data_IF_351051921568
#
_entry.id   IF_351051921568
#
_cell.length_a   1.000
_cell.length_b   1.000
_cell.length_c   1.000
_cell.angle_alpha   90.00
_cell.angle_beta   90.00
_cell.angle_gamma   90.00
#
_symmetry.space_group_name_H-M   'P 1'
#
loop_
_entity.id
_entity.type
_entity.pdbx_description
1 polymer ?
#
# COMPACT_ATOMS: atom_id res chain seq x y z
N UNK A 1 -11.99 9.80 25.05
CA UNK A 1 -10.67 10.33 24.86
C UNK A 1 -9.72 10.64 23.63
N UNK A 2 -8.83 11.15 23.22
CA UNK A 2 -8.43 10.65 21.50
C UNK A 2 -6.94 10.44 21.86
N UNK A 3 -6.70 9.63 21.15
CA UNK A 3 -5.24 9.53 20.66
C UNK A 3 -4.92 10.27 19.75
N UNK A 4 -3.55 10.71 19.44
CA UNK A 4 -2.98 11.18 18.15
C UNK A 4 -1.93 10.79 18.09
N UNK A 5 -1.74 9.92 16.89
CA UNK A 5 -0.77 9.27 16.42
C UNK A 5 -0.21 10.08 15.04
N UNK A 6 1.36 10.24 15.06
CA UNK A 6 1.95 10.84 13.54
C UNK A 6 3.19 9.63 13.28
N UNK A 7 3.32 10.15 11.82
CA UNK A 7 4.29 9.28 11.19
C UNK A 7 5.63 9.66 11.96
N UNK A 8 6.40 8.23 12.34
CA UNK A 8 7.84 8.30 13.09
C UNK A 8 8.86 9.13 12.01
N UNK A 9 9.41 9.77 12.40
CA UNK A 9 10.68 10.42 11.37
C UNK A 9 11.59 9.75 10.73
N UNK A 10 11.71 8.59 11.58
CA UNK A 10 12.94 7.33 10.81
C UNK A 10 11.81 6.23 10.29
N UNK A 11 10.93 7.00 9.87
CA UNK A 11 9.92 5.70 9.20
C UNK A 11 10.78 4.74 8.21
N UNK A 12 9.86 3.61 7.73
CA UNK A 12 10.26 2.52 7.05
C UNK A 12 9.87 2.31 5.41
N UNK A 13 9.22 3.70 5.20
CA UNK A 13 8.01 3.62 4.30
C UNK A 13 6.73 3.14 4.22
N UNK A 14 6.53 2.14 4.83
CA UNK A 14 5.14 1.69 5.86
C UNK A 14 5.39 1.66 7.18
N UNK A 15 4.37 3.08 7.50
CA UNK A 15 4.60 2.23 9.10
C UNK A 15 3.13 2.18 9.59
N UNK A 16 2.73 1.54 10.65
CA UNK A 16 1.81 1.06 10.87
C UNK A 16 1.23 1.70 12.18
N UNK A 17 0.15 3.05 11.82
CA UNK A 17 0.28 3.78 13.29
C UNK A 17 -1.12 3.59 14.46
N UNK A 18 -1.96 2.69 13.89
CA UNK A 18 -3.41 2.24 14.98
C UNK A 18 -3.55 0.82 14.15
N UNK A 19 -3.92 -0.11 15.67
CA UNK A 19 -3.86 -0.89 15.13
C UNK A 19 -5.28 -1.46 16.14
N UNK A 20 -6.86 -2.44 15.59
CA UNK A 20 -7.77 -2.54 16.34
C UNK A 20 -8.18 -3.66 16.05
N UNK A 21 -8.80 -4.64 16.57
CA UNK A 21 -9.12 -6.23 15.85
C UNK A 21 -8.81 -6.69 14.65
N UNK A 22 -10.01 -6.64 13.81
CA UNK A 22 -9.32 -7.41 12.62
C UNK A 22 -8.78 -5.84 11.49
N UNK A 23 -8.65 -4.95 11.55
CA UNK A 23 -7.94 -3.95 11.17
C UNK A 23 -6.46 -3.08 11.28
N UNK A 24 -5.69 -2.58 10.36
CA UNK A 24 -4.99 -1.37 10.44
C UNK A 24 -4.60 -0.53 10.25
N UNK A 25 -4.44 0.75 10.18
CA UNK A 25 -4.35 1.83 9.40
C UNK A 25 -2.87 2.31 9.26
N UNK A 26 -2.52 2.26 7.97
CA UNK A 26 -0.39 2.55 8.12
C UNK A 26 -0.53 3.85 6.78
N UNK A 27 0.27 4.45 7.25
CA UNK A 27 0.52 5.13 6.36
C UNK A 27 2.36 5.24 5.29
N UNK A 28 1.99 5.15 4.28
CA UNK A 28 3.08 5.13 3.50
C UNK A 28 3.75 6.90 3.00
N UNK A 29 4.90 6.32 3.17
CA UNK A 29 5.79 7.62 2.66
C UNK A 29 6.82 7.37 1.23
N UNK A 30 7.85 7.65 1.36
CA UNK A 30 8.72 7.39 0.46
C UNK A 30 10.14 6.41 1.10
N UNK A 31 9.73 5.14 0.03
CA UNK A 31 11.34 4.10 0.23
C UNK A 31 11.03 3.57 -0.81
N UNK A 32 12.25 2.87 -0.95
CA UNK A 32 13.15 2.12 -1.91
C UNK A 32 12.19 1.00 -2.48
N UNK A 33 11.28 0.34 -1.37
CA UNK A 33 10.80 -0.68 -2.14
C UNK A 33 9.25 0.29 -2.95
N UNK A 34 9.15 1.38 -2.46
CA UNK A 34 8.35 1.97 -3.74
C UNK A 34 8.93 2.80 -4.91
N UNK A 35 9.67 2.15 -5.26
CA UNK A 35 10.69 2.81 -6.77
C UNK A 35 10.17 2.02 -7.97
N UNK A 36 11.04 1.93 -9.11
CA UNK A 36 11.11 1.31 -9.73
C UNK A 36 10.40 -0.52 -9.43
N UNK A 37 9.48 -0.42 -10.66
CA UNK A 37 9.10 -1.85 -10.67
C UNK A 37 9.97 -3.04 -11.22
N UNK A 38 10.16 -3.60 -9.94
CA UNK A 38 11.08 -5.01 -10.43
C UNK A 38 10.23 -6.03 -10.13
N UNK A 39 9.28 -6.20 -8.72
CA UNK A 39 9.10 -7.25 -8.29
C UNK A 39 6.89 -6.67 -8.10
N UNK A 40 6.37 -7.79 -7.91
CA UNK A 40 5.09 -7.55 -7.62
C UNK A 40 4.72 -8.39 -6.46
N UNK A 41 3.47 -8.21 -5.60
CA UNK A 41 2.95 -8.75 -4.35
C UNK A 41 1.50 -8.68 -4.25
N UNK A 42 0.91 -9.72 -3.72
CA UNK A 42 -0.52 -9.76 -3.65
C UNK A 42 -0.73 -10.28 -2.03
N UNK A 43 -1.64 -10.29 -1.46
CA UNK A 43 -2.28 -10.11 -0.35
C UNK A 43 -3.55 -11.17 -0.33
N UNK A 44 -3.35 -12.24 0.42
CA UNK A 44 -3.97 -13.93 -0.28
C UNK A 44 -5.01 -13.54 0.88
N UNK A 45 -5.48 -12.73 1.80
CA UNK A 45 -6.02 -12.64 3.59
C UNK A 45 -6.86 -11.55 2.92
N UNK A 46 -7.02 -10.32 2.10
CA UNK A 46 -7.30 -9.28 2.20
C UNK A 46 -7.01 -8.67 1.02
N UNK A 47 -8.28 -7.33 0.81
CA UNK A 47 -8.35 -6.57 0.17
C UNK A 47 -7.34 -5.04 0.78
N UNK A 48 -6.90 -4.20 0.36
CA UNK A 48 -6.03 -2.91 0.77
C UNK A 48 -6.40 -1.69 0.38
N UNK A 49 -6.56 -0.86 1.03
CA UNK A 49 -7.01 0.30 0.08
C UNK A 49 -6.03 1.44 0.54
N UNK A 50 -5.91 2.28 -0.51
CA UNK A 50 -5.32 3.68 -0.87
C UNK A 50 -6.25 4.76 -0.86
N UNK A 51 -5.81 5.93 0.07
CA UNK A 51 -6.05 7.47 -0.46
C UNK A 51 -4.89 8.06 0.12
N UNK A 52 -4.84 8.53 -1.52
CA UNK A 52 -3.22 9.49 -1.17
C UNK A 52 -3.59 10.89 -1.00
N UNK A 53 -3.11 11.39 0.04
CA UNK A 53 -2.99 12.52 0.58
C UNK A 53 -2.22 14.08 -0.06
N UNK A 54 -1.00 13.40 -0.35
CA UNK A 54 0.21 14.64 -1.06
C UNK A 54 0.94 13.84 -1.67
N UNK A 55 1.63 14.43 -2.70
CA UNK A 55 2.62 13.89 -3.80
C UNK A 55 1.63 13.00 -5.09
N UNK A 56 2.42 12.43 -5.63
CA UNK A 56 2.25 11.41 -6.48
C UNK A 56 2.61 9.79 -6.75
N UNK A 57 1.39 9.35 -7.07
CA UNK A 57 1.24 7.89 -6.97
C UNK A 57 0.79 7.34 -7.91
N UNK A 58 1.33 5.66 -8.29
CA UNK A 58 0.93 4.81 -9.40
C UNK A 58 0.89 3.65 -8.84
N UNK A 59 -0.49 3.31 -8.89
CA UNK A 59 -0.48 1.99 -8.33
C UNK A 59 -0.21 0.90 -10.16
N UNK A 60 0.17 -0.43 -10.09
CA UNK A 60 0.61 -1.49 -10.82
C UNK A 60 -0.24 -2.33 -10.71
N UNK A 61 -1.28 -3.05 -11.36
CA UNK A 61 -1.71 -4.16 -10.97
C UNK A 61 -1.83 -4.85 -12.19
N UNK A 62 -2.02 -6.25 -11.82
CA UNK A 62 -2.53 -7.89 -13.18
C UNK A 62 -3.21 -8.72 -11.88
N UNK A 63 -4.00 -9.82 -12.73
CA UNK A 63 -4.88 -10.20 -12.49
C UNK A 63 -4.31 -11.70 -13.27
N UNK A 64 -3.65 -12.38 -12.32
CA UNK A 64 -2.84 -14.00 -12.70
C UNK A 64 -1.82 -13.58 -13.74
N UNK A 65 -1.65 -13.55 -14.55
CA UNK A 65 -0.80 -13.71 -15.87
C UNK A 65 -1.13 -12.53 -16.91
N UNK A 66 -1.71 -11.66 -16.69
CA UNK A 66 -2.27 -10.72 -17.49
C UNK A 66 -0.90 -9.52 -17.59
N UNK A 67 -1.35 -8.57 -18.49
CA UNK A 67 -0.33 -7.71 -18.40
C UNK A 67 -0.95 -6.61 -17.21
N UNK A 68 0.29 -6.26 -16.91
CA UNK A 68 -0.12 -5.05 -15.92
C UNK A 68 -0.73 -3.60 -16.07
N UNK A 69 -1.29 -3.42 -15.40
CA UNK A 69 -2.48 -1.96 -15.63
C UNK A 69 -1.56 -0.99 -14.72
N UNK A 70 -1.78 0.15 -15.21
CA UNK A 70 -0.95 1.41 -14.37
C UNK A 70 -2.56 2.42 -14.04
N UNK A 71 -2.76 2.72 -13.16
CA UNK A 71 -3.74 3.49 -12.62
C UNK A 71 -2.55 4.37 -11.74
N UNK A 72 -3.25 6.17 -12.07
CA UNK A 72 -2.11 7.24 -11.68
C UNK A 72 -3.48 7.71 -10.55
N UNK A 73 -2.78 7.69 -9.03
CA UNK A 73 -4.12 7.85 -8.11
C UNK A 73 -4.37 9.59 -8.36
N UNK A 74 -5.40 9.94 -8.12
CA UNK A 74 -5.81 11.00 -7.46
C UNK A 74 -6.28 11.40 -5.80
N UNK A 75 -6.25 12.67 -5.89
CA UNK A 75 -6.59 12.62 -4.21
C UNK A 75 -8.40 12.87 -4.01
N UNK A 76 -8.50 12.48 -3.08
CA UNK A 76 -10.33 12.51 -2.50
C UNK A 76 -10.57 11.15 -3.24
N UNK A 77 -10.16 10.14 -3.40
CA UNK A 77 -10.64 8.97 -4.05
C UNK A 77 -10.02 7.93 -3.22
N UNK A 78 -10.67 6.84 -3.13
CA UNK A 78 -10.49 5.05 -2.74
C UNK A 78 -10.25 4.77 -3.13
N UNK A 79 -8.71 3.82 -3.13
CA UNK A 79 -8.45 2.60 -4.33
C UNK A 79 -8.61 1.46 -3.68
N UNK A 80 -9.69 0.42 -3.69
CA UNK A 80 -9.14 -0.75 -3.88
C UNK A 80 -8.16 -1.88 -4.40
N UNK A 81 -7.35 -2.03 -3.98
CA UNK A 81 -6.65 -3.43 -4.42
C UNK A 81 -7.34 -4.82 -3.72
N UNK A 82 -8.08 -5.51 -4.68
CA UNK A 82 -8.95 -6.57 -4.33
C UNK A 82 -7.93 -7.51 -4.10
N UNK A 83 -8.36 -8.54 -2.93
CA UNK A 83 -7.67 -9.94 -2.31
C UNK A 83 -6.55 -10.66 -3.78
N UNK A 84 -5.75 -11.23 -3.49
CA UNK A 84 -5.18 -11.99 -4.80
C UNK A 84 -4.83 -11.16 -5.81
N UNK A 85 -5.08 -9.61 -6.02
CA UNK A 85 -4.55 -8.97 -7.51
C UNK A 85 -2.95 -8.48 -7.09
N UNK A 86 -2.12 -8.87 -7.63
CA UNK A 86 -0.97 -8.73 -8.08
C UNK A 86 -1.01 -6.91 -8.03
N UNK A 87 0.38 -6.52 -7.02
CA UNK A 87 0.22 -5.20 -7.08
C UNK A 87 1.64 -4.57 -6.98
N UNK A 88 2.07 -3.39 -7.09
CA UNK A 88 3.14 -2.50 -7.04
C UNK A 88 2.68 -1.33 -6.97
N UNK A 89 3.12 -0.29 -6.00
CA UNK A 89 3.17 1.41 -5.68
C UNK A 89 4.45 1.85 -6.38
N UNK A 90 4.19 3.09 -7.27
CA UNK A 90 5.25 3.80 -7.47
C UNK A 90 4.99 5.02 -6.79
N UNK A 91 6.15 5.58 -6.01
CA UNK A 91 5.60 7.48 -5.17
C UNK A 91 6.74 8.42 -5.77
N UNK A 92 6.17 9.57 -5.13
CA UNK A 92 7.26 10.91 -5.60
C UNK A 92 7.88 10.40 -4.01
N UNK A 93 8.77 10.77 -3.71
CA UNK A 93 9.37 11.28 -2.39
C UNK A 93 8.77 12.44 -1.47
N UNK A 94 7.52 13.29 -2.14
CA UNK A 94 7.23 13.49 -1.05
C UNK A 94 5.79 13.05 -0.83
N UNK A 95 5.36 11.53 -1.06
CA UNK A 95 4.04 11.06 -1.18
C UNK A 95 3.46 10.67 0.39
N UNK A 96 2.45 10.68 0.72
CA UNK A 96 1.45 10.75 1.68
C UNK A 96 0.36 9.96 1.25
N UNK A 97 0.46 8.76 1.29
CA UNK A 97 -0.74 7.60 1.25
C UNK A 97 -1.54 6.85 2.71
N UNK A 98 -2.69 7.03 2.63
CA UNK A 98 -3.34 6.08 4.06
C UNK A 98 -3.32 4.59 3.25
N UNK A 99 -3.42 3.79 4.50
CA UNK A 99 -3.57 2.54 4.04
C UNK A 99 -4.57 1.94 4.82
N UNK A 100 -5.41 1.47 4.76
CA UNK A 100 -6.50 0.22 5.88
C UNK A 100 -6.33 -0.98 5.38
N UNK A 101 -6.55 -2.10 5.83
CA UNK A 101 -5.91 -3.43 5.57
C UNK A 101 -6.16 -4.23 6.57
N UNK A 102 -6.31 -5.46 6.69
CA UNK A 102 -6.54 -6.38 7.68
C UNK A 102 -5.11 -6.84 8.66
N UNK A 103 -5.60 -6.53 9.82
CA UNK A 103 -4.28 -6.17 10.84
C UNK A 103 -3.74 -7.77 10.90
N UNK A 104 -3.78 -8.76 10.09
CA UNK A 104 -3.33 -9.87 10.46
C UNK A 104 -2.52 -10.20 8.91
N UNK A 105 -2.19 -9.13 8.19
CA UNK A 105 -1.42 -8.90 7.14
C UNK A 105 0.37 -9.53 7.20
N UNK A 106 0.77 -10.15 6.79
CA UNK A 106 1.97 -11.07 7.17
C UNK A 106 2.70 -10.98 5.83
N UNK A 107 4.06 -11.68 5.87
CA UNK A 107 5.09 -12.03 5.43
C UNK A 107 4.23 -13.24 4.62
N UNK A 108 3.40 -13.85 5.75
CA UNK A 108 3.19 -15.69 5.67
C UNK A 108 1.86 -15.38 4.43
N UNK A 109 1.04 -13.96 4.61
CA UNK A 109 0.03 -13.83 3.72
C UNK A 109 0.15 -13.21 2.76
N UNK A 110 1.35 -13.02 2.21
CA UNK A 110 1.68 -12.22 1.20
C UNK A 110 2.59 -12.92 0.26
N UNK A 111 2.48 -12.97 -1.12
CA UNK A 111 3.13 -13.77 -2.21
C UNK A 111 3.87 -12.41 -2.67
N UNK A 112 4.94 -12.68 -3.42
CA UNK A 112 5.94 -12.02 -3.59
C UNK A 112 6.25 -12.90 -5.31
N UNK A 113 6.59 -12.12 -6.74
CA UNK A 113 7.05 -12.80 -8.02
C UNK A 113 8.09 -11.43 -8.54
N UNK A 114 9.36 -11.80 -8.97
CA UNK A 114 10.02 -11.00 -9.78
C UNK A 114 9.54 -10.78 -10.95
N UNK A 115 9.81 -9.52 -11.96
CA UNK A 115 9.01 -9.85 -13.10
C UNK A 115 10.44 -10.05 -14.40
#
# INVERSE_FOLDING_TARGET
>A
MIEIKENPKNGSGFDTLHTFEGWKVAFITYGEQYGELKIVKRHTKTDETFVLVKGEATIFTADGNEPLVQTKMEKEKLYVVKQNTWHHLQVSEDVLIIVVENSDTTKENTESKAL
#
